data_IF_830316663275
#
_entry.id   IF_830316663275
#
_cell.length_a   1.000
_cell.length_b   1.000
_cell.length_c   1.000
_cell.angle_alpha   90.00
_cell.angle_beta   90.00
_cell.angle_gamma   90.00
#
_symmetry.space_group_name_H-M   'P 1'
#
loop_
_entity.id
_entity.type
_entity.pdbx_description
1 polymer ?
#
# COMPACT_ATOMS: atom_id res chain seq x y z
N UNK A 1 -33.84 -28.88 -15.81
CA UNK A 1 -32.26 -28.84 -15.17
C UNK A 1 -31.59 -27.68 -15.78
N UNK A 2 -31.33 -26.81 -14.79
CA UNK A 2 -30.32 -25.55 -15.24
C UNK A 2 -29.15 -25.62 -14.46
N UNK A 3 -27.71 -25.58 -15.21
CA UNK A 3 -26.52 -25.81 -14.77
C UNK A 3 -26.17 -24.38 -14.05
N UNK A 4 -25.52 -24.41 -13.01
CA UNK A 4 -24.98 -23.49 -12.16
C UNK A 4 -23.87 -22.89 -12.98
N UNK A 5 -23.75 -21.38 -13.03
CA UNK A 5 -22.96 -21.11 -13.74
C UNK A 5 -21.58 -20.37 -12.55
N UNK A 6 -20.37 -21.00 -13.01
CA UNK A 6 -19.61 -20.55 -11.85
C UNK A 6 -19.43 -18.96 -11.68
N UNK A 7 -18.95 -18.50 -10.90
CA UNK A 7 -18.64 -17.24 -10.41
C UNK A 7 -17.01 -17.20 -10.77
N UNK A 8 -16.94 -15.98 -11.81
CA UNK A 8 -15.74 -15.70 -12.11
C UNK A 8 -15.20 -15.08 -11.93
N UNK A 9 -13.61 -15.67 -11.09
CA UNK A 9 -12.25 -15.71 -10.41
C UNK A 9 -11.61 -14.19 -11.06
N UNK A 10 -11.74 -13.72 -10.87
CA UNK A 10 -11.07 -12.07 -10.77
C UNK A 10 -9.55 -11.97 -9.97
N UNK A 11 -8.72 -13.03 -11.20
CA UNK A 11 -7.17 -12.95 -10.63
C UNK A 11 -6.65 -11.38 -10.76
N UNK A 12 -6.16 -10.79 -9.73
CA UNK A 12 -5.57 -10.02 -9.55
C UNK A 12 -4.61 -10.09 -10.51
N UNK A 13 -4.45 -8.70 -11.67
CA UNK A 13 -3.51 -8.56 -12.69
C UNK A 13 -2.57 -9.33 -12.64
N UNK A 14 -1.62 -10.21 -12.73
CA UNK A 14 -0.14 -10.63 -12.85
C UNK A 14 0.51 -10.52 -13.94
N UNK A 15 0.76 -9.01 -14.26
CA UNK A 15 1.50 -8.57 -15.14
C UNK A 15 2.78 -8.29 -14.78
N UNK A 16 3.31 -8.67 -16.06
CA UNK A 16 5.40 -8.81 -15.66
C UNK A 16 5.44 -7.80 -15.40
N UNK A 17 6.81 -7.96 -14.14
CA UNK A 17 7.05 -6.82 -13.49
C UNK A 17 7.79 -5.92 -14.71
N UNK A 18 7.17 -4.97 -14.35
CA UNK A 18 8.13 -3.77 -15.45
C UNK A 18 9.10 -3.16 -14.29
N UNK A 19 10.68 -3.49 -14.91
CA UNK A 19 11.78 -3.15 -14.76
C UNK A 19 11.96 -1.68 -15.06
N UNK A 20 12.52 -0.83 -13.81
CA UNK A 20 12.77 0.48 -13.88
C UNK A 20 11.68 0.99 -12.98
N UNK A 21 12.23 2.77 -13.01
CA UNK A 21 11.22 3.31 -12.12
C UNK A 21 10.01 3.87 -12.96
N UNK A 22 9.00 2.89 -13.89
CA UNK A 22 7.97 3.60 -14.42
C UNK A 22 6.49 4.98 -14.08
N UNK A 23 7.03 4.76 -12.51
CA UNK A 23 6.11 5.84 -11.52
C UNK A 23 6.88 7.01 -11.30
N UNK A 24 7.95 7.20 -11.57
CA UNK A 24 8.76 8.40 -11.07
C UNK A 24 8.51 9.65 -11.42
N UNK A 25 8.25 9.47 -12.89
CA UNK A 25 7.48 11.12 -13.12
C UNK A 25 6.27 11.38 -12.22
N UNK A 26 5.19 10.39 -12.01
CA UNK A 26 4.25 10.38 -11.07
C UNK A 26 4.72 10.76 -9.61
N UNK A 27 5.58 10.11 -9.04
CA UNK A 27 6.15 10.14 -7.72
C UNK A 27 6.93 11.87 -7.49
N UNK A 28 7.26 11.81 -8.53
CA UNK A 28 7.62 13.49 -8.24
C UNK A 28 6.94 14.70 -8.45
N UNK A 29 5.84 14.41 -9.09
CA UNK A 29 4.66 15.37 -9.02
C UNK A 29 4.05 14.88 -7.81
N UNK A 30 3.40 13.96 -7.08
CA UNK A 30 3.66 13.92 -5.75
C UNK A 30 3.74 14.46 -4.40
N UNK A 31 5.12 14.28 -4.84
CA UNK A 31 6.02 14.75 -3.75
C UNK A 31 5.97 16.22 -3.51
N UNK A 32 6.16 16.58 -4.91
CA UNK A 32 5.86 18.42 -5.49
C UNK A 32 4.31 19.03 -4.83
N UNK A 33 3.44 18.18 -4.93
CA UNK A 33 2.05 18.84 -4.19
C UNK A 33 1.68 18.19 -3.06
N UNK A 34 2.42 17.68 -2.45
CA UNK A 34 2.46 17.20 -0.90
C UNK A 34 3.11 18.18 -0.19
N UNK A 35 4.68 18.64 -0.64
CA UNK A 35 5.12 19.69 -0.37
C UNK A 35 4.74 21.08 -0.22
N UNK A 36 3.78 21.62 -1.61
CA UNK A 36 3.33 22.66 -1.56
C UNK A 36 2.00 22.61 -0.83
N UNK A 37 1.44 21.45 -0.07
CA UNK A 37 0.36 21.60 0.37
C UNK A 37 0.56 21.42 2.06
N UNK A 38 1.71 20.75 2.39
CA UNK A 38 2.03 20.52 3.68
C UNK A 38 2.94 22.17 4.07
N UNK A 39 3.80 22.55 3.02
CA UNK A 39 5.18 22.88 3.41
C UNK A 39 6.00 22.38 3.99
N UNK A 40 7.39 22.71 3.93
CA UNK A 40 8.32 22.50 5.05
C UNK A 40 7.91 21.98 6.20
N UNK A 41 7.58 23.25 6.81
CA UNK A 41 7.00 22.91 8.22
C UNK A 41 6.10 21.59 8.51
N UNK A 42 4.72 21.57 7.80
CA UNK A 42 4.12 20.65 7.81
C UNK A 42 4.86 18.81 7.75
N UNK A 43 5.94 18.70 6.63
CA UNK A 43 6.77 17.82 6.23
C UNK A 43 7.43 17.50 7.80
N UNK A 44 7.84 18.27 8.00
CA UNK A 44 8.70 18.09 9.42
C UNK A 44 7.77 17.13 10.97
N UNK A 45 6.61 17.92 10.72
CA UNK A 45 5.88 16.99 11.80
C UNK A 45 6.29 15.58 11.79
N UNK A 46 6.45 14.79 10.92
CA UNK A 46 6.55 13.57 10.68
C UNK A 46 8.04 13.00 10.40
N UNK A 47 8.58 13.85 11.30
CA UNK A 47 10.43 13.13 11.22
C UNK A 47 11.03 11.82 11.64
N UNK A 48 9.32 11.69 12.15
CA UNK A 48 10.13 9.81 12.58
C UNK A 48 8.64 9.07 11.90
N UNK A 49 9.28 7.91 11.72
CA UNK A 49 8.67 7.08 11.06
C UNK A 49 7.54 6.41 12.41
N UNK A 50 6.15 5.56 11.70
CA UNK A 50 5.99 4.88 12.59
C UNK A 50 6.24 3.58 13.28
N UNK A 51 6.44 3.66 13.97
CA UNK A 51 7.21 2.70 15.47
C UNK A 51 7.16 1.39 15.22
N UNK A 52 8.14 0.27 15.10
CA UNK A 52 7.75 -1.52 14.64
C UNK A 52 6.74 -1.60 15.87
N UNK A 53 6.72 -1.29 17.49
CA UNK A 53 6.46 -2.20 18.39
C UNK A 53 4.86 -1.40 18.55
N UNK A 54 4.24 -0.38 18.19
CA UNK A 54 3.01 0.30 17.97
C UNK A 54 2.15 -0.68 16.87
N UNK A 55 2.95 -1.03 15.96
CA UNK A 55 2.35 -1.29 15.03
C UNK A 55 2.63 -3.26 15.04
N UNK A 56 3.34 -3.84 15.96
CA UNK A 56 3.79 -5.21 16.07
C UNK A 56 2.75 -5.98 16.40
N UNK A 57 2.27 -6.83 15.56
CA UNK A 57 0.82 -7.97 15.07
C UNK A 57 0.87 -8.93 15.60
N UNK A 58 1.19 -9.73 16.93
CA UNK A 58 1.42 -11.06 17.44
C UNK A 58 0.20 -12.05 16.93
N UNK A 59 0.65 -13.69 16.45
CA UNK A 59 -0.10 -14.25 15.96
C UNK A 59 -1.33 -14.86 17.07
N UNK A 60 -1.29 -14.67 18.11
CA UNK A 60 -2.16 -14.60 19.30
C UNK A 60 -2.93 -13.41 19.51
N UNK A 61 -3.11 -12.56 19.07
CA UNK A 61 -4.11 -11.24 19.11
C UNK A 61 -4.97 -11.51 17.91
N UNK A 62 -6.34 -11.50 18.57
CA UNK A 62 -7.73 -11.40 17.69
C UNK A 62 -7.64 -10.46 16.89
N UNK A 63 -7.62 -10.54 15.16
CA UNK A 63 -7.47 -9.95 14.03
C UNK A 63 -8.23 -8.44 13.74
N UNK A 64 -9.77 -8.69 14.70
CA UNK A 64 -10.23 -7.04 14.58
C UNK A 64 -9.57 -6.53 15.83
N UNK A 65 -9.36 -6.81 17.04
CA UNK A 65 -8.85 -5.91 18.17
C UNK A 65 -7.04 -5.59 17.54
N UNK A 66 -6.52 -6.44 17.14
CA UNK A 66 -5.15 -5.71 16.28
C UNK A 66 -5.28 -5.01 15.13
N UNK A 67 -6.07 -4.76 14.19
CA UNK A 67 -6.52 -4.02 13.43
C UNK A 67 -7.12 -2.73 13.98
N UNK A 68 -8.09 -3.02 15.20
CA UNK A 68 -8.18 -1.15 15.35
C UNK A 68 -6.70 -0.70 16.23
N UNK A 69 -6.21 -1.43 16.64
CA UNK A 69 -5.25 -0.68 17.66
C UNK A 69 -4.29 -0.38 16.29
N UNK A 70 -3.88 -0.77 15.47
CA UNK A 70 -3.11 -0.55 14.27
C UNK A 70 -3.58 0.47 13.74
N UNK A 71 -4.81 0.87 13.32
CA UNK A 71 -5.73 1.43 12.46
C UNK A 71 -5.48 3.20 13.68
N UNK A 72 -5.81 2.94 15.09
CA UNK A 72 -5.51 4.06 15.92
C UNK A 72 -4.39 4.43 15.46
N UNK A 73 -3.24 3.88 15.74
CA UNK A 73 -1.90 4.56 15.57
C UNK A 73 -1.57 4.78 14.45
N UNK A 74 -2.61 4.85 13.20
CA UNK A 74 -1.88 5.51 11.66
C UNK A 74 -2.85 7.07 12.25
N UNK A 75 -3.90 6.87 12.43
CA UNK A 75 -4.82 7.99 13.16
C UNK A 75 -3.98 9.09 13.75
N UNK A 76 -3.50 8.69 14.70
CA UNK A 76 -2.73 9.35 15.97
C UNK A 76 -1.04 9.99 15.05
N UNK A 77 -0.44 9.27 14.32
CA UNK A 77 0.55 9.16 13.28
C UNK A 77 0.31 10.30 12.39
N UNK A 78 -0.60 10.01 11.83
CA UNK A 78 -1.10 11.66 10.90
C UNK A 78 -2.04 12.83 11.62
N UNK A 79 -2.19 12.53 12.92
CA UNK A 79 -2.65 13.42 13.64
C UNK A 79 -3.90 13.50 13.04
N UNK A 80 -4.61 12.94 12.35
CA UNK A 80 -6.06 13.17 12.49
C UNK A 80 -7.19 12.87 13.35
N UNK A 81 -8.24 13.82 13.54
CA UNK A 81 -9.29 14.07 14.73
C UNK A 81 -9.34 12.62 15.26
N UNK A 82 -8.99 12.44 16.71
CA UNK A 82 -9.30 11.03 17.49
C UNK A 82 -11.16 10.83 17.56
N UNK A 83 -11.49 9.94 15.89
CA UNK A 83 -12.64 9.82 15.36
C UNK A 83 -12.76 7.88 15.68
N UNK A 84 -13.97 7.08 15.89
CA UNK A 84 -13.84 5.89 16.04
C UNK A 84 -13.80 5.21 14.82
N UNK A 85 -12.52 4.54 14.56
CA UNK A 85 -12.34 3.72 13.27
C UNK A 85 -13.07 2.69 13.72
N UNK A 86 -13.84 2.24 12.29
CA UNK A 86 -14.63 0.86 12.62
C UNK A 86 -14.23 0.06 11.53
N UNK A 87 -13.30 -1.26 12.03
CA UNK A 87 -12.79 -2.15 10.73
C UNK A 87 -13.27 -3.39 10.57
N UNK A 88 -13.99 -3.28 9.17
CA UNK A 88 -14.44 -4.73 8.67
C UNK A 88 -13.66 -5.17 8.10
N UNK A 89 -14.23 -6.45 7.96
CA UNK A 89 -13.42 -7.26 6.29
C UNK A 89 -14.18 -7.92 5.49
N UNK A 90 -14.33 -7.51 4.13
CA UNK A 90 -15.34 -8.13 3.34
C UNK A 90 -14.85 -8.45 1.91
N UNK A 91 -15.59 -9.51 1.80
CA UNK A 91 -15.23 -9.95 0.20
C UNK A 91 -16.01 -9.04 -1.12
N UNK A 92 -14.65 -7.74 -1.48
CA UNK A 92 -14.89 -7.07 -2.35
C UNK A 92 -13.69 -7.02 -3.71
N UNK A 93 -13.69 -5.96 -4.54
CA UNK A 93 -13.19 -6.07 -5.84
C UNK A 93 -12.27 -5.43 -5.46
N UNK A 94 -12.04 -4.45 -4.05
CA UNK A 94 -11.25 -3.34 -4.19
C UNK A 94 -10.29 -4.03 -3.04
N UNK A 95 -9.18 -3.30 -2.26
CA UNK A 95 -8.21 -3.90 -1.31
C UNK A 95 -8.96 -3.31 0.32
N UNK A 96 -9.65 -1.96 -0.25
CA UNK A 96 -10.06 -1.27 0.77
C UNK A 96 -11.06 -0.27 0.63
N UNK A 97 -11.90 0.29 1.01
CA UNK A 97 -12.63 1.43 1.31
C UNK A 97 -12.87 2.14 2.40
N UNK A 98 -13.03 3.70 2.21
CA UNK A 98 -13.32 4.58 3.27
C UNK A 98 -14.21 5.30 3.47
N UNK A 99 -15.70 4.99 3.86
CA UNK A 99 -16.65 5.62 3.77
C UNK A 99 -16.32 6.76 4.94
N UNK A 100 -16.36 7.97 4.69
CA UNK A 100 -15.96 9.68 5.56
C UNK A 100 -17.92 9.21 6.52
N UNK A 101 -18.08 9.24 7.49
CA UNK A 101 -19.43 9.32 7.71
C UNK A 101 -19.31 10.93 8.14
N UNK A 102 -20.86 11.21 7.86
CA UNK A 102 -21.05 12.74 8.32
C UNK A 102 -21.12 12.76 10.19
N UNK A 103 -20.04 11.79 10.77
CA UNK A 103 -19.61 11.92 11.75
C UNK A 103 -18.57 11.94 12.53
N UNK A 104 -18.43 11.35 13.73
CA UNK A 104 -16.68 11.33 14.48
C UNK A 104 -16.58 9.79 14.11
N UNK A 105 -17.18 9.60 13.01
CA UNK A 105 -16.35 7.82 12.26
C UNK A 105 -15.38 7.86 11.09
N UNK A 106 -15.05 7.22 11.00
CA UNK A 106 -13.94 6.43 9.73
C UNK A 106 -14.43 4.94 9.59
N UNK A 107 -15.04 4.25 8.59
CA UNK A 107 -15.38 3.04 8.76
C UNK A 107 -14.19 2.77 7.31
N UNK A 108 -13.49 1.73 8.14
CA UNK A 108 -12.48 1.07 6.85
C UNK A 108 -12.90 -0.34 6.78
N UNK A 109 -13.05 -0.49 4.98
CA UNK A 109 -13.78 -1.81 4.98
C UNK A 109 -12.12 -2.59 4.62
N UNK A 110 -11.66 -3.85 5.05
CA UNK A 110 -10.55 -4.31 4.34
C UNK A 110 -11.05 -5.84 3.33
N UNK A 111 -10.73 -5.85 2.52
CA UNK A 111 -10.51 -6.88 1.94
C UNK A 111 -10.61 -8.33 2.63
N UNK A 112 -11.80 -9.28 2.28
CA UNK A 112 -11.52 -10.46 3.62
C UNK A 112 -10.18 -11.17 3.27
N UNK A 113 -9.40 -11.60 2.21
CA UNK A 113 -8.16 -12.10 2.05
C UNK A 113 -7.38 -11.16 3.15
N UNK A 114 -7.24 -10.24 3.65
CA UNK A 114 -6.22 -9.92 4.51
C UNK A 114 -6.12 -10.56 5.99
N UNK A 115 -7.66 -11.02 6.25
CA UNK A 115 -7.51 -12.20 7.31
C UNK A 115 -6.12 -13.06 7.23
N UNK A 116 -5.84 -13.73 6.42
CA UNK A 116 -4.28 -14.07 6.48
C UNK A 116 -3.39 -14.24 6.23
N UNK A 117 -2.76 -12.71 6.29
CA UNK A 117 -1.54 -12.35 6.98
C UNK A 117 -1.51 -10.87 7.48
N UNK A 118 -0.71 -11.01 8.62
CA UNK A 118 -1.09 -9.88 9.60
C UNK A 118 -0.68 -8.52 9.12
N UNK A 119 0.84 -8.55 7.95
CA UNK A 119 1.67 -7.64 7.44
C UNK A 119 0.58 -6.83 6.42
N UNK A 120 -0.30 -7.65 5.92
CA UNK A 120 -0.93 -7.09 4.96
C UNK A 120 -2.07 -5.96 5.50
N UNK A 121 -2.54 -6.39 6.55
CA UNK A 121 -3.53 -5.74 7.79
C UNK A 121 -2.50 -4.53 8.16
N UNK A 122 -1.24 -4.28 8.29
CA UNK A 122 -0.75 -3.34 8.25
C UNK A 122 -0.61 -2.00 7.38
N UNK A 123 -0.35 -2.91 6.38
CA UNK A 123 0.14 -1.98 4.42
C UNK A 123 -1.43 -1.67 4.74
N UNK A 124 -2.61 -2.34 4.94
CA UNK A 124 -3.79 -1.82 4.25
C UNK A 124 -4.44 -0.74 5.14
N UNK A 125 -4.03 -0.60 6.17
CA UNK A 125 -4.20 0.42 6.69
C UNK A 125 -3.49 1.46 7.01
N UNK A 126 -1.86 1.71 6.49
CA UNK A 126 -1.66 2.76 6.40
C UNK A 126 -1.99 3.88 5.03
N UNK A 127 -2.26 2.71 3.91
CA UNK A 127 -2.45 3.18 2.65
C UNK A 127 -4.17 3.63 3.12
N UNK A 128 -5.05 3.12 3.38
CA UNK A 128 -6.01 3.39 3.54
C UNK A 128 -6.71 4.80 4.42
N UNK A 129 -6.00 4.72 5.66
CA UNK A 129 -5.92 5.85 6.23
C UNK A 129 -4.78 7.08 5.77
N UNK A 130 -4.08 6.54 4.89
CA UNK A 130 -3.34 7.91 4.05
C UNK A 130 -4.42 8.58 3.31
N UNK A 131 -5.21 7.98 2.37
CA UNK A 131 -6.31 8.87 1.58
C UNK A 131 -7.26 8.94 2.44
N UNK A 132 -7.76 8.80 3.57
CA UNK A 132 -8.58 10.11 4.54
C UNK A 132 -7.53 11.30 4.91
N UNK A 133 -6.70 10.95 4.84
CA UNK A 133 -5.40 12.86 5.21
C UNK A 133 -5.53 13.08 4.74
N UNK A 134 -5.10 12.55 2.75
CA UNK A 134 -4.87 13.36 1.43
C UNK A 134 -6.41 14.28 1.32
N UNK A 135 -7.59 13.49 1.46
CA UNK A 135 -8.75 13.89 1.44
C UNK A 135 -8.77 15.42 2.36
N UNK A 136 -8.85 15.07 3.37
CA UNK A 136 -8.85 15.89 4.64
C UNK A 136 -7.96 17.40 4.12
N UNK A 137 -6.90 17.10 3.40
CA UNK A 137 -6.15 18.11 3.23
C UNK A 137 -6.99 18.31 1.76
N UNK A 138 -7.46 17.84 0.88
CA UNK A 138 -8.33 18.36 -0.01
C UNK A 138 -7.32 18.53 -1.32
N UNK A 139 -6.34 17.03 -1.52
CA UNK A 139 -5.09 16.41 -1.95
C UNK A 139 -5.74 15.64 -2.79
N UNK A 140 -5.91 15.46 -4.33
CA UNK A 140 -5.89 14.47 -4.99
C UNK A 140 -5.74 14.33 -6.26
N UNK A 141 -5.35 13.31 -6.84
CA UNK A 141 -4.78 13.59 -8.32
C UNK A 141 -6.13 13.03 -8.99
N UNK A 142 -6.05 13.58 -10.52
CA UNK A 142 -7.31 12.81 -11.13
C UNK A 142 -6.73 11.55 -12.12
N UNK A 143 -8.22 10.75 -11.64
CA UNK A 143 -8.07 9.73 -12.27
C UNK A 143 -7.16 8.39 -11.15
N UNK A 144 -7.81 7.48 -11.02
CA UNK A 144 -7.86 6.00 -10.36
C UNK A 144 -6.29 5.80 -9.67
N UNK A 145 -5.36 5.60 -10.68
CA UNK A 145 -4.36 5.24 -11.01
C UNK A 145 -2.88 6.17 -10.30
N UNK A 146 -3.16 7.24 -10.57
CA UNK A 146 -2.35 8.51 -10.42
C UNK A 146 -2.50 8.83 -8.76
N UNK A 147 -4.00 8.52 -8.89
CA UNK A 147 -4.31 8.90 -7.02
C UNK A 147 -3.58 7.68 -6.15
N UNK A 148 -3.71 7.03 -6.39
CA UNK A 148 -3.40 5.23 -5.57
C UNK A 148 -1.48 5.95 -5.62
N UNK A 149 -1.20 6.02 -6.38
CA UNK A 149 0.62 6.17 -6.68
C UNK A 149 0.58 7.69 -5.64
N UNK A 150 -0.22 8.69 -5.42
CA UNK A 150 -0.15 9.45 -4.49
C UNK A 150 -0.66 9.21 -3.09
N UNK A 151 -0.88 8.84 -2.88
CA UNK A 151 -1.53 7.83 -1.78
C UNK A 151 -0.21 7.00 -0.95
N UNK A 152 0.01 6.01 -1.89
CA UNK A 152 1.41 5.79 -1.41
C UNK A 152 2.54 5.70 -1.47
N UNK A 153 3.00 7.52 -2.28
CA UNK A 153 4.29 7.92 -2.34
C UNK A 153 4.12 8.78 -0.56
N UNK A 154 2.60 9.86 -0.15
CA UNK A 154 2.63 9.70 1.04
C UNK A 154 2.70 9.16 2.25
N UNK A 155 2.31 8.19 1.89
CA UNK A 155 3.03 7.15 3.11
C UNK A 155 4.05 6.83 3.34
N UNK A 156 4.26 6.72 2.04
CA UNK A 156 6.52 6.75 2.10
C UNK A 156 7.08 7.67 2.86
N UNK A 157 6.55 8.83 2.19
CA UNK A 157 6.87 10.27 2.48
C UNK A 157 6.78 10.32 4.41
N UNK A 158 5.43 10.75 4.11
CA UNK A 158 4.98 10.66 6.21
C UNK A 158 5.33 9.44 6.80
N UNK A 159 6.27 8.50 6.93
CA UNK A 159 6.64 7.77 8.05
C UNK A 159 5.80 6.35 7.92
N UNK A 160 5.22 6.29 6.95
CA UNK A 160 4.52 4.78 7.23
C UNK A 160 4.81 3.31 6.00
N UNK A 161 5.62 3.83 5.42
CA UNK A 161 6.14 3.66 4.20
C UNK A 161 6.92 2.23 4.43
N UNK A 162 7.54 1.96 5.31
CA UNK A 162 8.06 0.36 5.64
C UNK A 162 6.77 -0.83 5.89
N UNK A 163 5.77 -0.17 6.59
CA UNK A 163 4.46 -1.04 6.40
C UNK A 163 4.04 -1.48 4.63
N UNK A 164 3.96 -0.53 4.17
CA UNK A 164 3.64 -0.94 2.83
C UNK A 164 4.93 -2.14 2.11
N UNK A 165 6.50 -1.98 2.64
CA UNK A 165 7.45 -2.78 2.47
C UNK A 165 7.49 -4.01 2.71
N UNK A 166 6.51 -4.45 4.30
CA UNK A 166 6.66 -5.02 4.89
C UNK A 166 5.44 -6.21 4.62
N UNK A 167 4.45 -5.36 3.57
CA UNK A 167 3.58 -6.67 2.87
C UNK A 167 4.25 -7.10 1.03
N UNK A 168 5.11 -6.09 0.92
CA UNK A 168 5.85 -6.87 0.30
C UNK A 168 6.85 -8.42 0.02
N UNK A 169 6.11 -8.96 -0.91
CA UNK A 169 6.93 -10.29 -0.63
C UNK A 169 6.63 -10.64 -2.59
N UNK A 170 7.59 -11.71 -2.50
CA UNK A 170 8.54 -12.08 -4.23
C UNK A 170 8.18 -13.69 -3.44
N UNK A 171 6.56 -14.26 -3.87
CA UNK A 171 6.88 -15.79 -3.83
C UNK A 171 7.38 -16.58 -5.40
N UNK A 172 8.01 -17.69 -5.06
CA UNK A 172 8.32 -19.01 -6.83
C UNK A 172 7.39 -19.81 -6.53
N UNK A 173 6.46 -19.55 -7.54
CA UNK A 173 5.67 -20.90 -7.06
C UNK A 173 6.09 -21.82 -8.36
N UNK A 174 6.70 -22.67 -8.11
CA UNK A 174 7.19 -24.17 -8.94
C UNK A 174 5.51 -24.49 -10.01
N UNK A 175 5.70 -24.40 -10.91
CA UNK A 175 4.87 -24.87 -11.35
C UNK A 175 5.07 -26.11 -12.59
N UNK A 176 4.60 -27.23 -12.18
CA UNK A 176 5.63 -28.22 -13.12
C UNK A 176 7.20 -27.66 -13.30
N UNK A 177 8.04 -27.74 -14.27
CA UNK A 177 9.06 -27.54 -14.16
C UNK A 177 9.78 -25.93 -14.53
N UNK A 178 8.74 -25.45 -14.42
CA UNK A 178 8.92 -23.99 -14.35
C UNK A 178 8.95 -23.00 -12.96
N UNK A 179 9.77 -22.18 -13.16
CA UNK A 179 10.05 -21.18 -11.56
C UNK A 179 9.33 -20.14 -12.64
N UNK A 180 7.66 -19.98 -12.08
CA UNK A 180 6.92 -18.66 -11.70
C UNK A 180 6.88 -17.52 -10.46
N UNK A 181 7.85 -16.34 -10.68
CA UNK A 181 7.53 -15.26 -9.70
C UNK A 181 6.40 -14.71 -9.26
N UNK A 182 5.68 -14.56 -8.73
CA UNK A 182 3.91 -13.97 -8.59
C UNK A 182 4.70 -12.70 -7.03
N UNK A 183 4.74 -11.58 -7.48
CA UNK A 183 4.70 -10.47 -6.42
C UNK A 183 3.23 -9.80 -5.73
N UNK A 184 3.45 -10.40 -4.40
CA UNK A 184 2.13 -9.89 -3.41
C UNK A 184 2.96 -8.30 -3.28
N UNK A 185 1.71 -7.45 -3.59
CA UNK A 185 2.01 -6.52 -3.24
C UNK A 185 0.52 -5.57 -2.74
N UNK A 186 1.00 -4.50 -1.62
CA UNK A 186 0.11 -4.04 -1.56
C UNK A 186 0.22 -1.86 -1.64
N UNK A 187 -0.18 -1.15 -3.09
CA UNK A 187 0.26 -0.15 -3.70
C UNK A 187 1.12 -0.16 -4.62
N UNK A 188 1.24 0.62 -4.92
CA UNK A 188 1.81 0.96 -6.26
C UNK A 188 3.60 1.76 -6.20
N UNK A 189 4.15 1.53 -5.11
CA UNK A 189 5.26 1.90 -5.06
C UNK A 189 6.02 0.35 -5.02
N UNK A 190 7.57 0.43 -5.58
CA UNK A 190 8.21 -0.68 -5.33
C UNK A 190 9.60 -0.63 -4.95
N UNK A 191 10.06 -1.48 -4.16
CA UNK A 191 11.24 -1.15 -3.37
C UNK A 191 12.91 -1.40 -4.47
N UNK A 192 12.24 -2.00 -5.57
CA UNK A 192 13.62 -2.05 -6.82
C UNK A 192 14.38 -3.08 -6.96
N UNK A 193 14.51 -3.31 -8.51
CA UNK A 193 14.99 -4.62 -9.25
C UNK A 193 16.32 -4.30 -8.15
N UNK A 194 16.64 -5.73 -8.13
CA UNK A 194 18.29 -6.09 -8.33
C UNK A 194 18.60 -6.80 -9.15
N UNK A 195 19.90 -6.33 -9.65
CA UNK A 195 20.82 -7.04 -10.49
C UNK A 195 21.67 -7.80 -10.27
N UNK A 196 22.11 -8.87 -10.71
CA UNK A 196 23.10 -9.84 -10.77
C UNK A 196 22.96 -11.45 -11.77
N UNK A 197 23.52 -11.66 -12.55
CA UNK A 197 25.52 -11.35 -12.59
C UNK A 197 25.94 -11.29 -14.08
N UNK A 198 26.99 -10.51 -14.56
CA UNK A 198 27.79 -11.45 -15.15
C UNK A 198 28.35 -12.46 -15.44
N UNK A 199 28.59 -13.07 -16.51
CA UNK A 199 29.54 -13.10 -17.82
C UNK A 199 29.46 -14.50 -18.96
N UNK A 200 30.26 -14.14 -19.91
CA UNK A 200 30.96 -13.64 -20.54
C UNK A 200 31.02 -13.76 -22.16
N UNK A 201 30.78 -12.59 -22.85
CA UNK A 201 31.94 -12.27 -23.82
C UNK A 201 31.47 -11.34 -24.54
N UNK A 202 32.50 -10.07 -24.84
CA UNK A 202 32.75 -9.48 -25.64
C UNK A 202 32.34 -8.43 -26.25
N UNK A 203 32.89 -6.97 -25.58
CA UNK A 203 33.26 -5.91 -26.25
C UNK A 203 32.39 -4.54 -26.65
N UNK A 204 32.47 -3.70 -25.78
CA UNK A 204 31.89 -2.65 -26.07
C UNK A 204 32.62 -1.78 -26.97
N UNK A 205 31.39 -0.85 -27.91
CA UNK A 205 32.49 0.33 -28.37
C UNK A 205 31.75 1.53 -27.79
N UNK A 206 32.24 2.81 -26.94
CA UNK A 206 31.64 3.78 -27.11
C UNK A 206 32.56 4.93 -27.95
N UNK A 207 31.66 5.77 -28.39
CA UNK A 207 31.99 7.57 -29.07
C UNK A 207 32.58 7.37 -30.56
N UNK A 208 32.19 7.93 -31.12
CA UNK A 208 31.39 9.09 -31.27
C UNK A 208 29.25 9.42 -31.74
#
# INVERSE_FOLDING_TARGET
MAEPAEPGTSTAASGPIVHGFPHLATVRTALTALYRRLSADGVARFAASVHPELVDFPDDEDIYLGAQRVARVMVRHLRLPDARMVIGFRDMVHAGHVELAAGPEYFVELHARFRTDRRDVGAALAHEVMHVYLHRLGLEFPGTRDNEILTDTATAYLGAGWLLLDAYREEAAIRGERLMMSAHKLGYLDPGGRSGTCSPSGRWPFGD
#
